data_IF_798711565432
#
_entry.id   IF_798711565432
#
_cell.length_a   1.000
_cell.length_b   1.000
_cell.length_c   1.000
_cell.angle_alpha   90.00
_cell.angle_beta   90.00
_cell.angle_gamma   90.00
#
_symmetry.space_group_name_H-M   'P 1'
#
loop_
_entity.id
_entity.type
_entity.pdbx_description
1 polymer ?
#
# COMPACT_ATOMS: atom_id res chain seq x y z
N UNK A 1 9.81 -7.22 3.92
CA UNK A 1 9.69 -6.82 2.51
C UNK A 1 10.34 -5.75 2.14
N UNK A 2 11.40 -5.74 0.93
CA UNK A 2 12.21 -4.47 0.31
C UNK A 2 10.79 -3.70 -0.43
N UNK A 3 11.35 -2.21 -0.97
CA UNK A 3 10.57 -2.42 -2.16
C UNK A 3 10.31 -2.66 -3.33
N UNK A 4 11.32 -3.32 -3.79
CA UNK A 4 11.49 -4.24 -4.91
C UNK A 4 10.93 -5.67 -4.87
N UNK A 5 10.79 -6.27 -3.42
CA UNK A 5 10.03 -6.95 -3.14
C UNK A 5 8.79 -6.52 -3.45
N UNK A 6 8.59 -5.83 -2.54
CA UNK A 6 6.82 -5.40 -2.82
C UNK A 6 6.48 -4.95 -4.43
N UNK A 7 7.35 -4.04 -5.14
CA UNK A 7 6.56 -3.70 -6.90
C UNK A 7 6.39 -5.32 -7.52
N UNK A 8 7.15 -5.98 -7.36
CA UNK A 8 7.50 -7.61 -7.80
C UNK A 8 6.42 -8.46 -7.40
N UNK A 9 5.67 -8.24 -6.24
CA UNK A 9 4.79 -8.85 -5.53
C UNK A 9 2.65 -8.35 -6.51
N UNK A 10 3.10 -7.02 -6.47
CA UNK A 10 1.35 -6.24 -7.17
C UNK A 10 1.57 -5.95 -8.59
N UNK A 11 3.13 -5.40 -9.10
CA UNK A 11 3.29 -4.55 -10.57
C UNK A 11 2.32 -5.08 -11.75
N UNK A 12 2.53 -6.48 -11.64
CA UNK A 12 2.42 -7.61 -12.50
C UNK A 12 0.75 -7.82 -12.43
N UNK A 13 0.46 -7.95 -11.00
CA UNK A 13 -0.77 -8.27 -10.90
C UNK A 13 -2.02 -7.92 -12.06
N UNK A 14 -3.21 -8.63 -12.40
CA UNK A 14 -4.42 -8.54 -13.03
C UNK A 14 -4.77 -7.29 -12.80
N UNK A 15 -5.68 -6.59 -13.00
CA UNK A 15 -6.66 -5.40 -12.35
C UNK A 15 -7.70 -6.00 -11.56
N UNK A 16 -8.45 -6.85 -11.67
CA UNK A 16 -9.10 -7.66 -10.77
C UNK A 16 -8.18 -8.00 -9.06
N UNK A 17 -6.87 -8.58 -9.25
CA UNK A 17 -6.05 -9.37 -8.12
C UNK A 17 -5.85 -7.40 -7.74
N UNK A 18 -5.50 -7.12 -8.35
CA UNK A 18 -4.93 -5.69 -8.11
C UNK A 18 -6.03 -4.67 -7.13
N UNK A 19 -7.08 -4.83 -7.73
CA UNK A 19 -8.20 -4.33 -6.88
C UNK A 19 -8.42 -5.34 -5.51
N UNK A 20 -8.68 -6.24 -5.75
CA UNK A 20 -8.82 -7.16 -4.15
C UNK A 20 -7.16 -7.03 -3.19
N UNK A 21 -5.74 -6.66 -3.96
CA UNK A 21 -5.30 -6.86 -2.85
C UNK A 21 -5.28 -5.24 -2.68
N UNK A 22 -5.90 -4.45 -3.24
CA UNK A 22 -5.84 -3.05 -2.58
C UNK A 22 -7.73 -3.56 -1.49
N UNK A 23 -7.98 -3.90 -2.08
CA UNK A 23 -9.16 -4.12 -0.81
C UNK A 23 -8.98 -4.59 0.35
N UNK A 24 -7.83 -5.73 0.49
CA UNK A 24 -7.75 -6.27 1.65
C UNK A 24 -6.51 -5.40 2.31
N UNK A 25 -5.37 -4.62 1.72
CA UNK A 25 -4.72 -4.10 2.36
C UNK A 25 -5.61 -2.70 2.97
N UNK A 26 -6.32 -1.80 2.84
CA UNK A 26 -8.08 -1.30 3.17
C UNK A 26 -8.35 -1.50 4.13
N UNK A 27 -8.93 -2.52 3.88
CA UNK A 27 -9.25 -3.59 5.24
C UNK A 27 -8.66 -3.73 6.33
N UNK A 28 -7.40 -4.25 6.39
CA UNK A 28 -6.52 -4.25 7.14
C UNK A 28 -6.08 -2.54 8.17
N UNK A 29 -5.52 -1.85 6.62
CA UNK A 29 -5.61 -0.34 8.12
C UNK A 29 -6.96 0.28 8.51
N UNK A 30 -8.45 -0.17 7.89
CA UNK A 30 -9.08 0.80 8.93
C UNK A 30 -9.30 -0.24 9.79
N UNK A 31 -9.66 -1.43 9.80
CA UNK A 31 -10.03 -2.68 10.68
C UNK A 31 -8.59 -3.22 10.96
N UNK A 32 -7.65 -2.78 11.74
CA UNK A 32 -6.61 -2.90 12.26
C UNK A 32 -6.88 -4.38 13.41
N UNK A 33 -6.15 -5.35 13.68
CA UNK A 33 -6.12 -6.76 14.49
C UNK A 33 -5.32 -5.77 15.67
N UNK A 34 -5.64 -6.48 17.31
CA UNK A 34 -4.85 -5.62 18.22
C UNK A 34 -3.45 -5.55 18.80
N UNK A 35 -2.89 -6.56 17.23
CA UNK A 35 -1.15 -6.28 17.13
C UNK A 35 -0.49 -5.53 16.25
N UNK A 36 -2.03 -5.27 15.12
CA UNK A 36 -1.06 -4.62 13.75
C UNK A 36 -0.86 -3.30 13.84
N UNK A 37 0.56 -3.13 14.72
CA UNK A 37 1.74 -2.10 14.97
C UNK A 37 1.44 -1.25 13.03
N UNK A 38 1.37 -2.13 12.25
CA UNK A 38 1.57 -0.95 11.20
C UNK A 38 0.44 -0.34 10.91
N UNK A 39 -0.75 -0.04 11.65
CA UNK A 39 -1.90 0.40 11.68
C UNK A 39 -2.89 0.97 13.33
N UNK A 40 -1.78 1.04 14.09
CA UNK A 40 -1.90 1.55 15.68
C UNK A 40 -2.78 2.81 15.36
N UNK A 41 -3.23 3.45 14.96
CA UNK A 41 -4.34 4.68 14.91
C UNK A 41 -5.30 4.87 13.83
N UNK A 42 -6.02 5.72 13.98
CA UNK A 42 -7.59 5.60 13.04
C UNK A 42 -7.06 5.66 11.45
N UNK A 43 -7.77 5.00 10.77
CA UNK A 43 -7.54 5.39 9.52
C UNK A 43 -8.75 5.37 8.64
N UNK A 44 -9.08 6.16 7.50
CA UNK A 44 -10.24 6.33 7.02
C UNK A 44 -10.32 5.70 5.49
N UNK A 45 -11.39 5.12 5.23
CA UNK A 45 -11.76 4.58 4.02
C UNK A 45 -11.19 5.05 2.67
N UNK A 46 -10.77 5.23 1.49
CA UNK A 46 -10.32 5.29 0.04
C UNK A 46 -10.46 4.40 -0.78
N UNK A 47 -11.12 5.00 -1.71
CA UNK A 47 -11.56 4.35 -3.23
C UNK A 47 -10.41 5.05 -4.11
N UNK A 48 -9.49 3.94 -4.64
CA UNK A 48 -8.97 3.78 -5.92
C UNK A 48 -9.65 3.10 -7.27
N UNK A 49 -9.51 4.32 -8.58
CA UNK A 49 -9.75 3.10 -9.59
C UNK A 49 -8.38 2.25 -9.63
N UNK A 50 -8.30 1.20 -10.59
CA UNK A 50 -7.51 0.17 -11.08
C UNK A 50 -6.32 1.49 -11.60
N UNK A 51 -7.03 2.43 -12.54
CA UNK A 51 -5.57 3.23 -12.94
C UNK A 51 -4.99 4.34 -12.41
N UNK A 52 -5.70 4.36 -11.45
CA UNK A 52 -5.14 5.43 -10.06
C UNK A 52 -3.80 4.29 -9.70
N UNK A 53 -4.70 3.17 -9.00
CA UNK A 53 -4.11 2.07 -8.19
C UNK A 53 -2.28 1.66 -9.05
N UNK A 54 -2.40 1.98 -10.68
CA UNK A 54 -1.56 1.54 -11.33
C UNK A 54 -0.67 2.64 -11.46
N UNK A 55 -0.99 3.97 -11.48
CA UNK A 55 -0.15 5.42 -11.83
C UNK A 55 0.64 5.61 -10.77
N UNK A 56 -0.12 5.07 -9.57
CA UNK A 56 0.08 5.06 -8.09
C UNK A 56 1.74 4.06 -7.93
N UNK A 57 1.64 2.64 -8.35
CA UNK A 57 2.37 2.10 -8.43
C UNK A 57 3.92 2.62 -9.09
N UNK A 58 3.53 2.63 -10.65
CA UNK A 58 4.30 3.72 -11.41
C UNK A 58 4.82 4.84 -10.85
N UNK A 59 4.31 5.69 -9.97
CA UNK A 59 4.60 6.90 -9.50
C UNK A 59 6.18 6.04 -8.05
N UNK A 60 5.31 5.40 -7.35
CA UNK A 60 6.42 4.40 -6.05
C UNK A 60 7.40 4.22 -6.86
N UNK A 61 7.82 3.19 -8.03
CA UNK A 61 8.77 3.03 -9.17
C UNK A 61 10.10 3.99 -9.44
N UNK A 62 8.93 4.67 -9.87
CA UNK A 62 9.77 5.78 -10.10
C UNK A 62 10.34 6.80 -8.99
N UNK A 63 10.35 6.67 -7.98
CA UNK A 63 10.46 7.44 -6.23
C UNK A 63 10.85 6.24 -5.68
N UNK A 64 12.01 5.24 -6.06
CA UNK A 64 12.55 4.50 -5.48
C UNK A 64 13.26 4.95 -3.83
N UNK A 65 13.41 5.99 -4.04
CA UNK A 65 14.18 7.19 -2.35
C UNK A 65 13.08 6.89 -1.75
N UNK A 66 12.04 6.64 -1.66
CA UNK A 66 10.62 7.30 -1.15
C UNK A 66 10.23 6.22 0.36
N UNK A 67 11.25 5.99 1.10
CA UNK A 67 11.40 5.51 2.24
C UNK A 67 10.12 4.50 2.75
N UNK A 68 10.37 3.26 1.88
CA UNK A 68 10.20 2.12 3.09
C UNK A 68 10.63 1.67 3.92
N UNK A 69 12.25 2.61 3.94
CA UNK A 69 13.15 1.98 5.03
C UNK A 69 12.95 3.02 6.60
N UNK A 70 11.99 3.52 6.64
CA UNK A 70 11.35 4.14 7.81
C UNK A 70 11.19 2.98 8.69
N UNK A 71 11.74 2.94 10.14
CA UNK A 71 11.60 1.81 11.11
C UNK A 71 10.33 1.72 11.47
N UNK A 72 9.53 2.35 10.90
CA UNK A 72 7.58 2.01 10.80
C UNK A 72 7.69 1.15 10.06
N UNK A 73 6.27 0.32 9.70
CA UNK A 73 5.92 -0.85 9.20
C UNK A 73 5.84 -0.40 7.61
N UNK A 74 6.33 -1.52 6.63
CA UNK A 74 6.36 -0.71 5.55
C UNK A 74 4.84 -0.45 4.61
N UNK A 75 3.98 -1.10 5.22
CA UNK A 75 2.26 -1.30 5.05
C UNK A 75 1.96 -0.05 5.70
N UNK A 76 2.33 0.80 6.92
CA UNK A 76 2.15 1.92 7.25
C UNK A 76 2.63 3.18 6.51
N UNK A 77 4.07 3.16 6.19
CA UNK A 77 4.58 4.22 4.70
C UNK A 77 3.72 3.97 3.58
N UNK A 78 3.22 2.70 2.85
CA UNK A 78 2.53 2.60 1.95
C UNK A 78 0.88 3.48 1.98
N UNK A 79 0.56 3.06 3.22
CA UNK A 79 -0.33 3.63 3.10
C UNK A 79 -0.65 5.11 3.30
N UNK A 80 0.03 5.49 4.18
CA UNK A 80 0.48 7.11 3.82
C UNK A 80 0.74 7.79 2.34
N UNK A 81 1.52 6.97 1.80
CA UNK A 81 1.77 7.19 0.84
C UNK A 81 0.50 7.54 -0.71
N UNK A 82 -0.59 6.22 0.01
CA UNK A 82 -2.07 6.49 -0.92
C UNK A 82 -2.36 7.74 -1.09
N UNK A 83 -2.51 8.31 0.69
CA UNK A 83 -3.33 9.41 1.09
C UNK A 83 -2.96 10.30 0.56
N UNK A 84 -1.46 10.89 -0.45
CA UNK A 84 -1.40 11.86 -0.49
C UNK A 84 -1.47 12.97 -2.19
#
# INVERSE_FOLDING_TARGET
>A
MTLDEFLDSVQDLPDDELLAWYDAFEGRATAPEADDADFDHEHEPLKYSVDDLRAILVKIAENRDVHTSNPGSPWHNLWHWMRR
#
